data_IF_890787600635
#
_entry.id   IF_890787600635
#
_cell.length_a   1.000
_cell.length_b   1.000
_cell.length_c   1.000
_cell.angle_alpha   90.00
_cell.angle_beta   90.00
_cell.angle_gamma   90.00
#
_symmetry.space_group_name_H-M   'P 1'
#
loop_
_entity.id
_entity.type
_entity.pdbx_description
1 polymer ?
#
# COMPACT_ATOMS: atom_id res chain seq x y z
N UNK A 1 -8.46 -24.09 -21.49
CA UNK A 1 -8.89 -24.26 -19.68
C UNK A 1 -9.34 -22.92 -19.55
N UNK A 2 -10.64 -23.22 -19.09
CA UNK A 2 -11.63 -21.86 -18.68
C UNK A 2 -10.94 -21.81 -16.99
N UNK A 3 -10.58 -20.58 -16.53
CA UNK A 3 -10.57 -20.20 -15.12
C UNK A 3 -12.07 -19.99 -14.34
N UNK A 4 -12.53 -20.81 -13.54
CA UNK A 4 -13.47 -20.42 -12.97
C UNK A 4 -13.59 -19.17 -12.36
N UNK A 5 -15.05 -18.80 -11.89
CA UNK A 5 -14.94 -17.10 -11.20
C UNK A 5 -14.07 -17.47 -10.45
N UNK A 6 -14.20 -18.29 -9.16
CA UNK A 6 -13.60 -18.31 -7.89
C UNK A 6 -12.37 -18.20 -8.34
N UNK A 7 -11.51 -19.36 -9.10
CA UNK A 7 -10.05 -18.93 -9.24
C UNK A 7 -9.45 -17.73 -9.74
N UNK A 8 -10.75 -17.19 -10.51
CA UNK A 8 -10.23 -15.41 -10.47
C UNK A 8 -10.19 -14.68 -9.61
N UNK A 9 -11.11 -15.04 -8.94
CA UNK A 9 -11.45 -13.79 -7.89
C UNK A 9 -10.33 -14.29 -6.69
N UNK A 10 -9.99 -15.69 -6.53
CA UNK A 10 -8.83 -16.10 -5.70
C UNK A 10 -7.42 -15.14 -5.89
N UNK A 11 -6.90 -15.08 -7.66
CA UNK A 11 -6.16 -14.93 -8.14
C UNK A 11 -5.76 -13.06 -7.84
N UNK A 12 -6.99 -12.55 -8.17
CA UNK A 12 -6.97 -11.50 -7.95
C UNK A 12 -7.16 -10.90 -6.71
N UNK A 13 -7.52 -11.23 -5.47
CA UNK A 13 -7.22 -11.42 -4.53
C UNK A 13 -5.78 -11.52 -3.72
N UNK A 14 -5.24 -12.47 -4.46
CA UNK A 14 -3.64 -12.55 -3.87
C UNK A 14 -2.78 -11.43 -4.43
N UNK A 15 -3.18 -11.43 -6.05
CA UNK A 15 -2.89 -9.80 -6.90
C UNK A 15 -2.66 -8.69 -5.95
N UNK A 16 -3.83 -8.23 -5.51
CA UNK A 16 -4.40 -7.31 -4.63
C UNK A 16 -3.41 -7.34 -3.36
N UNK A 17 -3.39 -8.29 -2.47
CA UNK A 17 -2.95 -8.41 -1.17
C UNK A 17 -1.02 -8.13 -1.14
N UNK A 18 -0.74 -8.57 -2.50
CA UNK A 18 0.32 -8.82 -3.08
C UNK A 18 1.32 -7.36 -3.71
N UNK A 19 0.35 -6.27 -4.11
CA UNK A 19 0.49 -5.08 -4.28
C UNK A 19 0.07 -4.15 -3.26
N UNK A 20 -0.39 -4.55 -2.08
CA UNK A 20 -0.70 -3.54 -0.46
C UNK A 20 0.25 -4.48 0.31
N UNK A 21 1.30 -5.58 0.07
CA UNK A 21 2.30 -6.10 1.06
C UNK A 21 3.51 -5.27 1.03
N UNK A 22 3.45 -4.19 1.77
CA UNK A 22 4.40 -2.71 2.11
C UNK A 22 5.30 -3.86 3.06
N UNK A 23 6.84 -3.30 2.52
CA UNK A 23 7.89 -4.20 3.41
C UNK A 23 7.94 -2.95 4.09
N UNK A 24 8.60 -3.82 5.67
CA UNK A 24 9.33 -3.03 6.57
C UNK A 24 9.84 -2.11 6.27
N UNK A 25 10.86 -1.95 5.88
CA UNK A 25 11.54 -1.11 5.13
C UNK A 25 10.99 0.31 4.49
N UNK A 26 10.08 -0.21 3.21
CA UNK A 26 9.59 0.94 2.66
C UNK A 26 8.39 1.38 3.69
N UNK A 27 8.13 0.55 4.56
CA UNK A 27 6.88 1.41 5.44
C UNK A 27 7.86 2.61 6.41
N UNK A 28 8.76 2.66 6.73
CA UNK A 28 9.79 3.04 7.78
C UNK A 28 9.82 4.14 7.19
N UNK A 29 10.11 4.20 5.47
CA UNK A 29 10.49 5.20 4.60
C UNK A 29 9.67 6.06 4.46
N UNK A 30 8.19 5.25 4.34
CA UNK A 30 7.12 6.50 4.05
C UNK A 30 6.39 6.93 6.12
N UNK A 31 6.85 6.87 6.81
CA UNK A 31 7.03 7.17 7.71
C UNK A 31 7.54 8.35 7.94
N UNK A 32 8.99 8.45 7.64
CA UNK A 32 10.46 9.49 7.76
C UNK A 32 9.86 10.07 6.70
N UNK A 33 9.09 10.38 5.87
CA UNK A 33 8.61 11.32 4.57
C UNK A 33 7.39 11.69 5.21
N UNK A 34 6.31 11.32 5.79
CA UNK A 34 5.38 11.52 6.40
C UNK A 34 5.58 12.89 7.77
N UNK A 35 6.43 12.72 8.30
CA UNK A 35 7.23 13.22 9.53
C UNK A 35 7.47 14.77 8.52
N UNK A 36 8.11 15.26 7.20
CA UNK A 36 8.63 15.73 6.97
C UNK A 36 7.95 16.73 5.86
N UNK A 37 6.85 15.95 5.50
CA UNK A 37 6.24 16.61 3.81
C UNK A 37 4.55 16.18 3.94
N UNK A 38 3.97 17.03 3.69
CA UNK A 38 2.40 17.03 3.61
C UNK A 38 2.09 15.71 2.84
N UNK A 39 1.02 15.23 3.17
CA UNK A 39 0.43 13.94 2.27
C UNK A 39 0.42 13.98 0.38
N UNK A 40 -0.07 15.20 -0.02
CA UNK A 40 0.37 15.09 -1.27
C UNK A 40 1.68 14.86 -2.03
N UNK A 41 2.50 15.30 -1.44
CA UNK A 41 4.20 15.16 -1.76
C UNK A 41 3.86 13.90 -1.65
N UNK A 42 4.20 13.49 -0.03
CA UNK A 42 4.17 11.73 0.19
C UNK A 42 3.74 10.52 -0.81
N UNK A 43 2.20 10.83 -1.39
CA UNK A 43 1.82 10.19 -2.57
C UNK A 43 2.41 10.13 -3.27
N UNK A 44 3.27 11.55 -4.08
CA UNK A 44 3.79 11.74 -5.46
C UNK A 44 5.20 10.80 -5.15
N UNK A 45 5.63 10.62 -4.34
CA UNK A 45 6.95 10.30 -3.78
C UNK A 45 7.12 8.15 -3.86
N UNK A 46 5.59 8.12 -3.42
CA UNK A 46 5.52 6.60 -3.08
C UNK A 46 4.80 5.59 -3.81
N UNK A 47 4.24 6.41 -4.74
CA UNK A 47 2.96 6.05 -5.68
C UNK A 47 2.13 5.50 -4.90
N UNK A 48 1.96 5.10 -3.73
CA UNK A 48 0.89 4.81 -2.50
C UNK A 48 -0.01 5.33 -2.46
N UNK A 49 -1.36 4.41 -1.97
CA UNK A 49 -3.04 5.37 -2.26
C UNK A 49 -3.26 6.18 -1.10
N UNK A 50 -3.95 7.06 -0.85
CA UNK A 50 -3.65 7.66 -0.12
C UNK A 50 -4.34 7.10 1.87
N UNK A 51 -5.47 6.24 1.33
CA UNK A 51 -5.95 4.84 2.33
C UNK A 51 -4.37 4.28 3.25
N UNK A 52 -3.68 3.60 1.93
CA UNK A 52 -2.37 3.13 2.79
C UNK A 52 -1.86 4.24 3.33
N UNK A 53 -1.62 5.55 3.17
CA UNK A 53 -0.30 6.74 3.59
C UNK A 53 -1.37 6.91 4.94
N UNK A 54 -2.53 7.12 5.08
CA UNK A 54 -3.35 7.13 6.29
C UNK A 54 -3.50 5.88 7.19
N UNK A 55 -3.47 4.83 6.92
CA UNK A 55 -3.08 3.88 7.94
C UNK A 55 -1.90 3.65 8.47
N UNK A 56 -0.65 3.84 7.72
CA UNK A 56 0.64 4.10 7.84
C UNK A 56 0.56 5.11 9.13
N UNK A 57 0.18 6.17 8.89
CA UNK A 57 0.37 7.48 9.81
C UNK A 57 -0.27 7.06 10.98
N UNK A 58 -1.99 6.47 11.14
CA UNK A 58 -2.49 6.26 12.20
C UNK A 58 -1.67 5.09 13.06
N UNK A 59 -0.86 4.28 12.41
CA UNK A 59 -0.03 3.36 13.67
C UNK A 59 0.99 3.77 13.87
N UNK A 60 1.49 4.77 13.38
CA UNK A 60 3.04 5.30 13.78
C UNK A 60 2.96 6.30 14.82
N UNK A 61 1.39 6.97 14.88
CA UNK A 61 1.54 7.99 15.87
C UNK A 61 0.45 7.41 17.07
#
# INVERSE_FOLDING_TARGET
MNLTQEQAMEIASRKARRHDAISPAERDMIIAQLERFPLPVVKRNTGRSYVTLLRIAQVAL
#
